data_IF_762949791209
#
_entry.id   IF_762949791209
#
_cell.length_a   1.000
_cell.length_b   1.000
_cell.length_c   1.000
_cell.angle_alpha   90.00
_cell.angle_beta   90.00
_cell.angle_gamma   90.00
#
_symmetry.space_group_name_H-M   'P 1'
#
loop_
_entity.id
_entity.type
_entity.pdbx_description
1 polymer ?
#
# COMPACT_ATOMS: atom_id res chain seq x y z
N UNK A 1 14.42 22.46 -11.49
CA UNK A 1 13.17 22.43 -10.64
C UNK A 1 13.04 20.87 -10.55
N UNK A 2 13.37 20.29 -8.78
CA UNK A 2 12.79 18.32 -8.69
C UNK A 2 10.78 18.41 -9.01
N UNK A 3 11.18 17.31 -10.11
CA UNK A 3 10.11 16.92 -10.44
C UNK A 3 9.00 15.83 -9.76
N UNK A 4 9.42 15.53 -8.57
CA UNK A 4 8.91 15.30 -7.41
C UNK A 4 7.30 15.67 -6.97
N UNK A 5 6.58 14.92 -7.28
CA UNK A 5 4.85 15.62 -6.82
C UNK A 5 5.15 15.05 -5.07
N UNK A 6 5.73 13.93 -4.81
CA UNK A 6 6.05 13.72 -3.54
C UNK A 6 7.05 14.50 -2.41
N UNK A 7 6.93 14.81 -1.69
CA UNK A 7 7.59 15.42 -0.35
C UNK A 7 8.10 13.97 0.19
N UNK A 8 9.36 14.33 0.55
CA UNK A 8 10.30 13.42 1.32
C UNK A 8 9.70 13.03 2.56
N UNK A 9 8.57 13.82 3.09
CA UNK A 9 7.96 12.79 4.35
C UNK A 9 7.04 12.16 3.70
N UNK A 10 6.30 12.41 2.91
CA UNK A 10 5.14 11.57 2.55
C UNK A 10 5.48 10.46 1.55
N UNK A 11 6.71 10.24 1.13
CA UNK A 11 7.68 9.08 0.35
C UNK A 11 7.83 7.77 1.76
N UNK A 12 8.10 8.22 3.10
CA UNK A 12 8.35 8.17 4.29
C UNK A 12 7.25 7.10 5.35
N UNK A 13 6.42 8.14 5.17
CA UNK A 13 4.68 8.07 5.10
C UNK A 13 4.14 6.63 4.58
N UNK A 14 4.44 7.04 3.14
CA UNK A 14 3.53 5.51 2.43
C UNK A 14 4.64 4.24 2.62
N UNK A 15 5.99 4.49 2.64
CA UNK A 15 7.12 3.32 2.70
C UNK A 15 6.43 2.75 4.31
N UNK A 16 6.51 3.33 5.16
CA UNK A 16 5.82 3.18 6.57
C UNK A 16 5.06 1.86 5.94
N UNK A 17 3.62 2.56 6.22
CA UNK A 17 2.18 1.99 5.23
C UNK A 17 2.24 0.75 5.66
N UNK A 18 2.87 0.64 3.70
CA UNK A 18 3.51 -0.59 3.23
C UNK A 18 3.81 -1.39 3.76
N UNK A 19 5.33 -1.39 4.30
CA UNK A 19 5.50 -1.88 5.72
C UNK A 19 5.17 -2.44 6.23
N UNK A 20 4.76 -2.05 7.37
CA UNK A 20 3.26 -2.18 8.55
C UNK A 20 2.28 -3.44 7.94
N UNK A 21 1.75 -3.29 6.50
CA UNK A 21 0.81 -4.26 5.98
C UNK A 21 2.07 -5.69 5.83
N UNK A 22 2.91 -5.34 4.96
CA UNK A 22 3.67 -6.60 5.15
C UNK A 22 3.88 -7.49 5.69
N UNK A 23 4.73 -6.97 7.04
CA UNK A 23 4.79 -7.11 7.99
C UNK A 23 3.48 -8.09 8.85
N UNK A 24 2.69 -7.30 8.82
CA UNK A 24 1.55 -8.25 9.95
C UNK A 24 1.23 -9.54 9.19
N UNK A 25 1.27 -9.50 7.90
CA UNK A 25 0.94 -10.23 6.89
C UNK A 25 2.36 -11.58 7.14
N UNK A 26 3.47 -11.16 7.63
CA UNK A 26 4.20 -12.12 7.57
C UNK A 26 3.99 -12.66 9.30
N UNK A 27 3.85 -11.46 9.96
CA UNK A 27 3.94 -12.48 11.46
C UNK A 27 2.73 -13.16 11.73
N UNK A 28 0.99 -13.15 10.82
CA UNK A 28 0.49 -13.88 11.02
C UNK A 28 0.70 -15.24 10.50
N UNK A 29 1.46 -15.36 9.29
CA UNK A 29 2.28 -16.63 8.78
C UNK A 29 3.21 -17.57 9.43
N UNK A 30 3.76 -16.39 9.55
CA UNK A 30 4.97 -17.16 10.86
C UNK A 30 4.34 -17.46 12.11
N UNK A 31 3.34 -17.10 12.81
CA UNK A 31 2.35 -17.69 13.67
C UNK A 31 1.48 -19.10 13.79
N UNK A 32 1.12 -19.37 12.07
CA UNK A 32 0.63 -20.37 11.76
C UNK A 32 1.74 -21.37 11.42
N UNK A 33 2.63 -21.40 10.99
CA UNK A 33 3.44 -22.14 10.28
C UNK A 33 4.34 -22.86 11.82
N UNK A 34 4.57 -22.03 13.11
CA UNK A 34 4.71 -22.57 13.88
C UNK A 34 4.03 -23.84 14.52
N UNK A 35 3.98 -24.61 15.26
CA UNK A 35 3.33 -25.72 16.09
C UNK A 35 3.00 -24.83 17.38
N UNK A 36 1.87 -25.14 17.70
CA UNK A 36 1.84 -24.16 19.22
C UNK A 36 0.90 -25.62 20.24
N UNK A 37 0.83 -26.71 19.69
CA UNK A 37 0.61 -27.78 20.45
C UNK A 37 0.84 -28.30 22.07
N UNK A 38 2.07 -27.42 22.40
CA UNK A 38 2.29 -27.34 23.96
C UNK A 38 1.23 -26.06 24.28
N UNK A 39 0.38 -25.63 24.13
CA UNK A 39 -0.41 -24.75 24.58
C UNK A 39 -1.68 -24.71 24.33
N UNK A 40 -2.32 -25.50 24.45
CA UNK A 40 -3.88 -26.22 24.12
C UNK A 40 -4.75 -24.21 24.33
N UNK A 41 -4.56 -23.45 25.09
CA UNK A 41 -5.20 -22.74 25.49
C UNK A 41 -4.86 -21.34 24.27
N UNK A 42 -3.64 -21.40 24.49
CA UNK A 42 -3.51 -20.07 23.01
C UNK A 42 -3.47 -21.30 21.80
N UNK A 43 -3.28 -22.16 21.20
CA UNK A 43 -4.08 -22.32 19.94
C UNK A 43 -4.71 -22.60 20.06
N UNK A 44 -5.98 -22.13 20.61
CA UNK A 44 -7.75 -22.31 20.57
C UNK A 44 -7.94 -20.94 20.08
N UNK A 45 -6.71 -19.94 20.90
CA UNK A 45 -7.03 -18.57 20.50
C UNK A 45 -6.43 -17.82 19.05
N UNK A 46 -5.35 -18.51 18.69
CA UNK A 46 -4.45 -18.27 17.55
C UNK A 46 -5.46 -19.54 16.39
N UNK A 47 -5.61 -20.27 16.24
CA UNK A 47 -6.79 -20.88 15.44
C UNK A 47 -7.95 -19.87 14.96
N UNK A 48 -8.61 -19.32 15.90
CA UNK A 48 -9.65 -18.03 15.30
C UNK A 48 -8.69 -17.09 14.61
N UNK A 49 -7.47 -16.46 14.83
CA UNK A 49 -6.88 -15.19 13.75
C UNK A 49 -6.58 -16.02 12.47
N UNK A 50 -6.42 -17.37 12.34
CA UNK A 50 -5.91 -18.03 11.10
C UNK A 50 -6.82 -17.96 9.90
N UNK A 51 -7.83 -18.49 10.58
CA UNK A 51 -9.51 -18.66 9.99
C UNK A 51 -9.85 -16.95 9.47
N UNK A 52 -9.66 -16.07 10.23
CA UNK A 52 -9.76 -14.94 9.96
C UNK A 52 -8.88 -14.55 9.28
N UNK A 53 -8.04 -15.05 8.81
CA UNK A 53 -6.60 -14.21 8.22
C UNK A 53 -6.62 -13.30 7.51
N UNK A 54 -7.30 -14.02 6.03
CA UNK A 54 -7.76 -13.20 5.07
C UNK A 54 -8.60 -11.72 5.02
N UNK A 55 -9.72 -12.11 6.03
CA UNK A 55 -10.55 -10.50 6.90
C UNK A 55 -9.61 -9.63 7.26
N UNK A 56 -8.23 -10.01 8.35
CA UNK A 56 -7.33 -9.36 9.00
C UNK A 56 -6.50 -8.56 7.78
N UNK A 57 -6.03 -9.52 7.53
CA UNK A 57 -4.97 -8.38 5.63
C UNK A 57 -6.08 -7.62 5.07
N UNK A 58 -7.47 -8.00 4.80
CA UNK A 58 -8.35 -7.01 4.06
C UNK A 58 -8.53 -5.43 4.80
N UNK A 59 -8.60 -5.83 6.37
CA UNK A 59 -8.95 -5.11 7.50
C UNK A 59 -7.55 -3.66 7.37
N UNK A 60 -6.35 -4.84 7.35
CA UNK A 60 -5.11 -3.87 7.54
C UNK A 60 -5.07 -3.08 6.00
N UNK A 61 -5.09 -3.62 4.89
CA UNK A 61 -4.16 -2.96 3.99
C UNK A 61 -5.75 -1.93 3.64
N UNK A 62 -6.63 -1.85 4.22
CA UNK A 62 -7.83 -0.88 3.72
C UNK A 62 -7.14 0.43 4.62
N UNK A 63 -5.81 0.41 5.26
CA UNK A 63 -5.68 1.80 6.42
C UNK A 63 -4.31 2.43 4.60
N UNK A 64 -4.11 1.21 4.01
CA UNK A 64 -3.29 1.95 2.55
C UNK A 64 -4.08 2.82 1.85
N UNK A 65 -5.49 2.22 1.70
CA UNK A 65 -6.42 3.17 0.76
C UNK A 65 -6.83 4.64 1.43
N UNK A 66 -6.97 4.54 2.86
CA UNK A 66 -7.98 5.77 3.29
C UNK A 66 -6.23 6.93 2.71
N UNK A 67 -4.83 6.28 2.80
CA UNK A 67 -3.51 6.89 3.08
C UNK A 67 -3.39 7.28 1.82
N UNK A 68 -3.83 6.52 0.71
CA UNK A 68 -4.18 6.89 -0.93
C UNK A 68 -4.69 7.98 -1.46
N UNK A 69 -6.20 7.98 -0.66
CA UNK A 69 -7.29 8.88 -0.58
C UNK A 69 -6.90 10.11 -0.10
N UNK A 70 -6.20 10.63 1.43
CA UNK A 70 -5.91 11.58 2.18
C UNK A 70 -4.52 12.14 0.83
N UNK A 71 -3.76 11.61 0.49
CA UNK A 71 -2.86 11.80 -0.08
C UNK A 71 -3.52 12.75 -1.64
N UNK A 72 -4.26 12.05 -2.44
CA UNK A 72 -4.67 12.72 -3.63
C UNK A 72 -5.12 13.80 -3.17
N UNK A 73 -6.02 14.02 -2.37
CA UNK A 73 -6.68 14.90 -1.48
C UNK A 73 -6.10 16.37 -1.48
N UNK A 74 -4.95 16.23 -0.72
CA UNK A 74 -3.37 17.09 -0.23
C UNK A 74 -3.08 17.15 -1.71
N UNK A 75 -3.17 16.64 -2.70
CA UNK A 75 -1.81 17.29 -3.74
C UNK A 75 -3.14 17.61 -5.10
N UNK A 76 -4.26 17.67 -4.96
CA UNK A 76 -5.18 18.06 -5.59
C UNK A 76 -5.15 19.49 -6.01
N UNK A 77 -4.67 20.35 -5.31
CA UNK A 77 -4.35 21.63 -5.59
C UNK A 77 -2.95 21.86 -6.58
N UNK A 78 -2.27 20.75 -5.99
CA UNK A 78 -0.66 21.14 -7.12
C UNK A 78 -0.94 20.78 -8.14
N UNK A 79 -1.93 19.67 -8.51
CA UNK A 79 -1.83 18.81 -10.04
C UNK A 79 -2.58 19.87 -10.84
N UNK A 80 -3.40 20.44 -10.19
CA UNK A 80 -4.19 21.69 -10.66
C UNK A 80 -3.79 22.84 -11.44
N UNK A 81 -2.81 23.55 -10.32
CA UNK A 81 -1.36 24.50 -10.57
C UNK A 81 -1.02 24.21 -12.06
N UNK A 82 -0.15 22.68 -11.86
CA UNK A 82 0.56 22.19 -13.47
C UNK A 82 -0.12 21.98 -14.66
N UNK A 83 -1.29 21.66 -14.84
CA UNK A 83 -1.95 21.52 -15.32
C UNK A 83 -2.26 22.92 -16.24
N UNK A 84 -2.91 23.87 -15.54
CA UNK A 84 -2.85 25.12 -16.19
C UNK A 84 -1.93 25.99 -16.64
N UNK A 85 -0.41 25.76 -15.90
CA UNK A 85 0.79 25.87 -16.16
C UNK A 85 0.94 25.54 -17.78
N UNK A 86 0.23 24.34 -18.22
CA UNK A 86 0.33 23.49 -19.65
C UNK A 86 0.94 22.32 -19.36
N UNK A 87 1.27 21.60 -18.60
CA UNK A 87 1.96 20.06 -17.59
C UNK A 87 0.81 19.45 -18.23
N UNK A 88 1.30 18.04 -18.82
CA UNK A 88 0.56 17.34 -19.60
C UNK A 88 -0.04 16.20 -18.15
N UNK A 89 -1.49 15.98 -18.42
CA UNK A 89 -1.46 15.29 -17.10
C UNK A 89 -1.46 13.47 -17.37
N UNK A 90 -0.83 13.29 -18.48
CA UNK A 90 -0.75 12.08 -18.59
C UNK A 90 1.05 11.84 -18.08
N UNK A 91 2.23 12.81 -18.06
CA UNK A 91 3.06 12.92 -17.90
C UNK A 91 3.05 12.34 -16.19
N UNK A 92 2.11 13.40 -15.20
CA UNK A 92 1.95 13.70 -13.79
C UNK A 92 1.22 12.28 -13.59
N UNK A 93 0.53 11.73 -13.97
CA UNK A 93 -0.44 10.33 -13.77
C UNK A 93 1.06 9.24 -13.64
N UNK A 94 2.16 9.27 -15.24
CA UNK A 94 2.96 8.43 -14.57
C UNK A 94 3.78 8.26 -13.80
N UNK A 95 4.28 9.44 -13.60
CA UNK A 95 5.05 10.02 -12.45
C UNK A 95 4.73 8.90 -11.08
N UNK A 96 3.56 9.63 -11.03
CA UNK A 96 2.71 9.23 -9.68
C UNK A 96 2.60 7.52 -9.46
N UNK A 97 2.61 6.98 -10.67
CA UNK A 97 2.47 5.08 -10.82
C UNK A 97 3.78 4.94 -10.25
N UNK A 98 5.26 5.40 -11.08
CA UNK A 98 6.07 4.79 -11.18
C UNK A 98 6.94 5.36 -9.57
N UNK A 99 6.52 6.45 -9.01
CA UNK A 99 7.08 6.52 -7.69
C UNK A 99 5.98 5.70 -6.42
N UNK A 100 4.86 5.69 -6.65
CA UNK A 100 4.27 4.51 -5.62
C UNK A 100 4.57 3.08 -6.33
N UNK A 101 4.80 2.21 -7.07
CA UNK A 101 5.53 0.98 -7.60
C UNK A 101 6.97 0.97 -7.17
N UNK A 102 7.89 2.27 -6.96
CA UNK A 102 9.34 2.12 -6.82
C UNK A 102 8.95 1.86 -4.75
N UNK A 103 8.14 2.81 -4.51
CA UNK A 103 8.22 2.70 -2.66
C UNK A 103 7.68 1.16 -2.65
N UNK A 104 6.52 0.54 -3.32
CA UNK A 104 6.14 -0.55 -3.16
C UNK A 104 7.26 -1.51 -3.03
N UNK A 105 8.00 -1.90 -4.00
CA UNK A 105 9.02 -2.54 -4.52
C UNK A 105 10.01 -2.73 -3.38
N UNK A 106 10.54 -1.26 -3.17
CA UNK A 106 11.34 -1.32 -2.28
C UNK A 106 10.81 -1.90 -0.28
N UNK A 107 9.60 -1.61 -0.46
CA UNK A 107 8.88 -2.21 0.87
C UNK A 107 9.11 -3.68 0.78
N UNK A 108 8.52 -4.35 -0.27
CA UNK A 108 8.26 -5.77 -0.48
C UNK A 108 9.74 -6.29 -0.37
N UNK A 109 10.64 -5.35 -0.78
CA UNK A 109 12.41 -6.52 -0.81
C UNK A 109 12.84 -6.19 1.06
N UNK A 110 12.04 -5.46 1.02
CA UNK A 110 12.71 -5.20 2.67
C UNK A 110 11.80 -6.32 3.42
N UNK A 111 10.66 -6.45 3.20
CA UNK A 111 9.72 -7.81 3.84
C UNK A 111 10.34 -8.97 3.79
N UNK A 112 11.29 -8.99 2.02
CA UNK A 112 11.42 -10.06 1.95
C UNK A 112 12.71 -10.68 2.57
N UNK A 113 13.49 -9.50 2.52
CA UNK A 113 14.92 -9.83 3.52
C UNK A 113 14.52 -10.09 5.23
N UNK A 114 13.21 -9.97 5.77
CA UNK A 114 13.41 -10.59 6.87
C UNK A 114 12.50 -11.75 6.60
N UNK A 115 11.59 -12.22 6.20
CA UNK A 115 10.80 -13.25 5.60
C UNK A 115 12.08 -14.63 5.10
N UNK A 116 12.96 -14.26 4.86
CA UNK A 116 13.94 -15.14 4.40
C UNK A 116 14.67 -15.40 6.04
N UNK A 117 15.26 -14.04 6.74
CA UNK A 117 15.75 -14.40 8.25
C UNK A 117 14.93 -15.27 8.93
N UNK A 118 13.55 -15.52 8.96
CA UNK A 118 12.48 -15.74 9.48
C UNK A 118 11.95 -17.71 9.17
N UNK A 119 12.89 -17.85 7.95
CA UNK A 119 12.24 -18.91 6.71
C UNK A 119 10.55 -18.76 6.74
N UNK A 120 10.06 -17.84 6.44
CA UNK A 120 8.85 -17.79 5.95
C UNK A 120 8.60 -17.88 4.47
N UNK A 121 7.60 -18.82 4.63
CA UNK A 121 7.28 -18.80 2.79
C UNK A 121 7.20 -17.55 2.06
N UNK A 122 7.68 -17.41 0.41
CA UNK A 122 8.00 -16.18 0.42
C UNK A 122 6.30 -15.66 -0.33
N UNK A 123 5.81 -16.84 -0.88
CA UNK A 123 4.65 -16.44 -1.36
C UNK A 123 3.00 -16.05 -0.23
N UNK A 124 3.71 -16.46 0.78
CA UNK A 124 2.49 -15.26 1.56
C UNK A 124 2.23 -13.79 1.40
N UNK A 125 3.45 -13.60 0.87
CA UNK A 125 3.32 -12.19 0.80
C UNK A 125 2.80 -11.40 -0.54
N UNK A 126 3.01 -12.23 -1.52
CA UNK A 126 2.25 -12.02 -2.96
C UNK A 126 1.12 -11.67 -2.80
N UNK A 127 -0.28 -12.20 -2.00
CA UNK A 127 -1.39 -12.09 -2.32
C UNK A 127 -1.80 -10.43 -1.54
N UNK A 128 -0.82 -9.78 -0.41
CA UNK A 128 -1.24 -8.59 0.09
C UNK A 128 -0.17 -7.55 -1.15
N UNK A 129 0.96 -7.52 -1.84
CA UNK A 129 1.15 -7.08 -2.96
C UNK A 129 0.36 -6.83 -4.06
N UNK A 130 -0.56 -7.70 -4.32
CA UNK A 130 -1.63 -7.70 -5.25
C UNK A 130 -2.87 -6.78 -4.80
N UNK A 131 -3.18 -6.86 -3.91
CA UNK A 131 -4.27 -5.93 -3.31
C UNK A 131 -3.51 -4.76 -3.11
N UNK A 132 -2.03 -4.38 -2.89
CA UNK A 132 -1.64 -2.73 -2.38
C UNK A 132 -1.67 -2.32 -4.24
N UNK A 133 -1.30 -2.97 -5.33
CA UNK A 133 -1.53 -2.89 -6.42
C UNK A 133 -2.81 -2.49 -6.92
N UNK A 134 -4.01 -3.28 -6.61
CA UNK A 134 -4.99 -2.24 -6.87
C UNK A 134 -5.11 -1.36 -6.27
N UNK A 135 -4.69 -1.15 -5.33
CA UNK A 135 -5.00 0.04 -4.66
C UNK A 135 -4.35 1.38 -4.85
N UNK A 136 -3.22 1.39 -5.52
CA UNK A 136 -2.50 2.38 -6.28
C UNK A 136 -3.47 2.37 -7.76
N UNK A 137 -3.78 1.55 -8.56
CA UNK A 137 -4.74 1.52 -9.85
C UNK A 137 -5.70 2.07 -9.33
N UNK A 138 -6.68 2.18 -8.12
CA UNK A 138 -8.01 2.72 -7.92
C UNK A 138 -7.85 4.21 -6.83
N UNK A 139 -6.65 4.43 -6.34
CA UNK A 139 -6.18 5.75 -6.41
C UNK A 139 -6.04 6.71 -7.37
N UNK A 140 -5.27 6.38 -8.71
CA UNK A 140 -5.49 7.23 -10.37
C UNK A 140 -6.62 6.97 -10.34
N UNK A 141 -7.60 5.71 -10.66
CA UNK A 141 -9.36 6.22 -11.22
C UNK A 141 -9.77 7.18 -10.18
N UNK A 142 -9.31 7.53 -9.19
CA UNK A 142 -9.90 8.77 -8.59
C UNK A 142 -9.65 10.31 -8.87
N UNK A 143 -7.89 10.02 -9.08
CA UNK A 143 -7.33 10.99 -9.46
C UNK A 143 -7.85 11.86 -10.82
N UNK A 144 -8.08 11.25 -11.75
CA UNK A 144 -8.69 10.87 -13.17
C UNK A 144 -10.37 11.86 -12.92
N UNK A 145 -10.81 11.19 -12.34
CA UNK A 145 -12.11 11.46 -12.21
C UNK A 145 -12.53 12.73 -11.45
N UNK A 146 -11.55 13.16 -10.66
CA UNK A 146 -11.47 14.54 -9.89
C UNK A 146 -11.09 15.57 -11.03
N UNK A 147 -10.54 15.44 -11.71
CA UNK A 147 -10.12 16.46 -12.89
C UNK A 147 -10.99 16.19 -13.97
N UNK A 148 -11.68 15.39 -14.48
CA UNK A 148 -13.12 15.54 -15.30
C UNK A 148 -14.01 15.97 -14.92
N UNK A 149 -14.54 15.67 -13.44
CA UNK A 149 -15.79 16.65 -13.09
C UNK A 149 -15.57 17.72 -13.03
N UNK A 150 -14.56 18.13 -12.57
CA UNK A 150 -13.96 19.81 -12.28
C UNK A 150 -13.99 20.65 -13.59
N UNK A 151 -14.12 20.01 -14.80
CA UNK A 151 -13.86 20.93 -16.13
C UNK A 151 -15.49 21.09 -16.35
N UNK A 152 -16.34 20.15 -15.75
CA UNK A 152 -17.80 20.28 -16.19
C UNK A 152 -18.29 21.46 -15.48
N UNK A 153 -17.90 21.72 -14.37
CA UNK A 153 -18.22 22.59 -13.76
C UNK A 153 -18.07 23.91 -13.97
N UNK A 154 -16.97 24.36 -14.79
CA UNK A 154 -16.76 25.71 -14.87
C UNK A 154 -16.81 25.92 -16.52
#
# INVERSE_FOLDING_TARGET
>A
MSKSLFRTNEVIELLFIYLFCLIVNSLITYISLHDWSDYIVLESYISLFIDYQNIIIIAVSFISLVYHYQFNRRKATEVRCKIIVGDYLFNLLLLHISLNLMILLLSFSISSLINLYFNIPFLSNFSVLGILVIYIFISIGMMIVNDVFKKVHE
#
